data_IF_958477378524
#
_entry.id   IF_958477378524
#
_cell.length_a   1.000
_cell.length_b   1.000
_cell.length_c   1.000
_cell.angle_alpha   90.00
_cell.angle_beta   90.00
_cell.angle_gamma   90.00
#
_symmetry.space_group_name_H-M   'P 1'
#
loop_
_entity.id
_entity.type
_entity.pdbx_description
1 polymer ?
#
# COMPACT_ATOMS: atom_id res chain seq x y z
N UNK A 1 16.19 9.83 -34.06
CA UNK A 1 15.40 8.90 -33.30
C UNK A 1 15.83 9.08 -32.18
N UNK A 2 17.13 7.49 -31.67
CA UNK A 2 17.32 7.20 -30.93
C UNK A 2 18.29 8.40 -29.96
N UNK A 3 18.50 8.90 -29.68
CA UNK A 3 18.72 9.83 -28.78
C UNK A 3 17.72 10.87 -28.12
N UNK A 4 16.73 10.75 -28.92
CA UNK A 4 14.99 11.52 -28.46
C UNK A 4 15.16 10.38 -27.20
N UNK A 5 14.43 9.33 -28.01
CA UNK A 5 14.17 8.51 -26.99
C UNK A 5 15.33 8.06 -25.52
N UNK A 6 16.21 7.97 -26.03
CA UNK A 6 17.14 8.13 -24.10
C UNK A 6 16.78 9.58 -23.67
N UNK A 7 16.76 10.45 -24.16
CA UNK A 7 16.51 11.63 -23.09
C UNK A 7 14.85 11.76 -22.64
N UNK A 8 14.04 10.67 -23.41
CA UNK A 8 13.09 10.19 -22.88
C UNK A 8 12.87 9.53 -21.54
N UNK A 9 13.63 8.32 -22.02
CA UNK A 9 13.94 7.47 -20.71
C UNK A 9 14.60 8.02 -19.64
N UNK A 10 15.78 8.86 -19.78
CA UNK A 10 16.45 8.84 -18.70
C UNK A 10 15.66 10.59 -17.91
N UNK A 11 15.03 10.84 -18.40
CA UNK A 11 13.87 11.86 -17.91
C UNK A 11 12.77 11.01 -16.73
N UNK A 12 12.22 10.14 -17.87
CA UNK A 12 11.40 9.70 -16.94
C UNK A 12 11.80 8.78 -15.70
N UNK A 13 13.23 7.97 -15.95
CA UNK A 13 13.77 7.63 -14.65
C UNK A 13 14.48 8.50 -13.70
N UNK A 14 14.89 9.61 -13.88
CA UNK A 14 15.07 10.66 -13.35
C UNK A 14 13.51 11.11 -12.32
N UNK A 15 12.24 11.40 -13.10
CA UNK A 15 11.50 11.67 -12.25
C UNK A 15 10.77 10.69 -11.47
N UNK A 16 10.77 9.31 -11.67
CA UNK A 16 10.97 8.07 -10.81
C UNK A 16 12.02 7.95 -9.86
N UNK A 17 12.73 8.18 -9.67
CA UNK A 17 13.59 8.21 -8.39
C UNK A 17 13.78 9.58 -7.72
N UNK A 18 13.23 10.68 -8.58
CA UNK A 18 12.43 11.46 -7.77
C UNK A 18 11.41 11.62 -6.46
N UNK A 19 10.38 10.85 -7.12
CA UNK A 19 9.39 10.45 -6.59
C UNK A 19 8.86 9.55 -5.11
N UNK A 20 10.35 8.71 -5.43
CA UNK A 20 10.66 7.27 -4.84
C UNK A 20 11.64 7.93 -3.65
N UNK A 21 12.22 9.27 -4.15
CA UNK A 21 12.84 9.70 -2.91
C UNK A 21 11.99 10.75 -2.37
N UNK A 22 11.25 11.64 -2.44
CA UNK A 22 10.15 12.14 -1.67
C UNK A 22 9.28 11.58 -1.07
N UNK A 23 8.77 10.37 -1.48
CA UNK A 23 8.12 9.47 -0.64
C UNK A 23 8.59 8.80 0.70
N UNK A 24 9.80 8.23 0.55
CA UNK A 24 10.71 7.79 1.65
C UNK A 24 11.48 8.47 2.12
N UNK A 25 11.26 10.11 2.13
CA UNK A 25 11.51 11.19 3.24
C UNK A 25 11.13 11.99 3.73
N UNK A 26 9.60 12.00 3.37
CA UNK A 26 8.99 12.89 3.62
C UNK A 26 7.03 12.12 3.92
N UNK A 27 6.70 12.18 5.15
CA UNK A 27 5.60 11.50 5.30
C UNK A 27 4.13 12.19 4.91
N UNK A 28 4.06 13.64 4.66
CA UNK A 28 3.29 14.09 4.13
C UNK A 28 3.05 13.64 2.48
N UNK A 29 4.16 13.55 1.73
CA UNK A 29 4.18 12.97 1.03
C UNK A 29 4.26 11.08 0.25
N UNK A 30 4.31 10.66 1.42
CA UNK A 30 3.76 9.47 1.65
C UNK A 30 2.62 9.04 1.50
N UNK A 31 1.66 9.56 2.56
CA UNK A 31 0.46 9.36 2.69
C UNK A 31 -0.42 9.91 1.83
N UNK A 32 0.38 11.22 0.78
CA UNK A 32 -0.64 11.22 -0.37
C UNK A 32 -0.35 10.37 -1.77
N UNK A 33 0.83 10.57 -1.60
CA UNK A 33 1.09 9.19 -2.46
C UNK A 33 0.49 7.79 -2.60
N UNK A 34 0.35 7.16 -1.18
CA UNK A 34 -0.31 6.11 -1.00
C UNK A 34 -2.38 6.12 -1.31
N UNK A 35 -2.65 7.17 -0.48
CA UNK A 35 -4.00 7.63 -0.55
C UNK A 35 -4.74 8.05 -1.88
N UNK A 36 -3.76 8.73 -2.68
CA UNK A 36 -4.23 9.43 -3.99
C UNK A 36 -3.71 8.97 -5.18
N UNK A 37 -2.37 8.20 -4.90
CA UNK A 37 -2.21 7.71 -6.39
C UNK A 37 -2.46 6.00 -6.62
N UNK A 38 -1.74 5.77 -5.79
CA UNK A 38 -1.81 4.10 -5.54
C UNK A 38 -2.74 3.33 -5.10
N UNK A 39 -3.83 4.01 -3.77
CA UNK A 39 -5.10 3.61 -4.19
C UNK A 39 -5.83 3.70 -5.57
N UNK A 40 -6.20 4.80 -5.98
CA UNK A 40 -7.18 5.02 -7.40
C UNK A 40 -6.33 3.80 -8.33
N UNK A 41 -4.97 3.67 -8.49
CA UNK A 41 -4.30 2.60 -9.46
C UNK A 41 -5.17 1.30 -9.08
N UNK A 42 -5.08 0.77 -7.71
CA UNK A 42 -5.20 -0.19 -7.56
C UNK A 42 -6.53 -0.50 -7.72
N UNK A 43 -7.50 0.39 -7.16
CA UNK A 43 -8.80 0.16 -7.55
C UNK A 43 -9.16 0.17 -8.87
N UNK A 44 -8.65 0.93 -9.63
CA UNK A 44 -8.92 0.97 -11.10
C UNK A 44 -8.49 -0.18 -11.16
N UNK A 45 -7.57 -1.11 -11.03
CA UNK A 45 -6.74 -2.62 -11.52
C UNK A 45 -7.50 -3.50 -10.97
N UNK A 46 -8.12 -3.43 -9.67
CA UNK A 46 -8.77 -4.47 -9.22
C UNK A 46 -10.40 -4.76 -9.24
N UNK A 47 -10.85 -2.85 -9.55
CA UNK A 47 -12.00 -3.34 -9.29
C UNK A 47 -12.96 -2.89 -8.79
N UNK A 48 -12.18 -3.56 -6.86
CA UNK A 48 -12.45 -3.19 -5.77
C UNK A 48 -12.17 -2.40 -4.82
N UNK A 49 -12.24 -1.38 -3.86
CA UNK A 49 -12.12 -0.49 -2.76
C UNK A 49 -10.72 -1.42 -2.02
N UNK A 50 -10.30 -0.64 -1.39
CA UNK A 50 -9.00 -0.93 -0.41
C UNK A 50 -9.63 -2.32 0.60
N UNK A 51 -10.74 -1.63 1.51
CA UNK A 51 -11.30 -2.16 2.32
C UNK A 51 -12.38 -3.83 1.87
N UNK A 52 -12.24 -3.41 0.79
CA UNK A 52 -12.50 -5.16 -0.23
C UNK A 52 -11.86 -5.86 -0.59
N UNK A 53 -10.72 -5.42 -0.70
CA UNK A 53 -9.16 -6.58 -0.97
C UNK A 53 -8.72 -7.03 0.13
N UNK A 54 -8.85 -5.97 1.39
CA UNK A 54 -8.57 -6.47 2.34
C UNK A 54 -9.49 -7.40 2.88
N UNK A 55 -10.84 -7.01 3.08
CA UNK A 55 -11.94 -8.01 3.22
C UNK A 55 -11.92 -9.04 2.81
N UNK A 56 -11.69 -9.34 1.24
CA UNK A 56 -11.10 -10.39 0.29
C UNK A 56 -10.34 -11.22 0.91
N UNK A 57 -9.11 -10.96 1.62
CA UNK A 57 -7.60 -11.24 1.94
C UNK A 57 -8.28 -12.23 3.29
N UNK A 58 -9.10 -11.30 4.04
CA UNK A 58 -9.28 -12.34 5.82
C UNK A 58 -10.03 -13.20 5.72
N UNK A 59 -11.14 -13.22 4.50
CA UNK A 59 -12.16 -14.10 4.42
C UNK A 59 -11.00 -15.48 3.68
N UNK A 60 -10.47 -15.19 3.00
CA UNK A 60 -9.40 -16.31 2.73
C UNK A 60 -8.11 -16.90 3.65
N UNK A 61 -7.98 -16.03 4.45
CA UNK A 61 -6.53 -16.38 5.23
C UNK A 61 -7.08 -16.92 6.81
N UNK A 62 -8.16 -16.31 7.37
CA UNK A 62 -8.46 -16.02 8.47
C UNK A 62 -9.51 -17.05 8.85
N UNK A 63 -9.26 -17.89 10.55
CA UNK A 63 -10.28 -18.54 10.79
C UNK A 63 -11.82 -18.38 11.07
N UNK A 64 -12.94 -18.77 10.65
CA UNK A 64 -14.16 -18.13 10.97
C UNK A 64 -14.31 -18.55 12.24
N UNK A 65 -14.73 -17.04 13.46
CA UNK A 65 -14.76 -17.01 14.50
C UNK A 65 -14.03 -16.66 15.43
N UNK A 66 -12.66 -16.98 14.88
CA UNK A 66 -11.29 -15.90 15.18
C UNK A 66 -10.84 -15.07 15.14
N UNK A 67 -11.08 -13.98 16.05
CA UNK A 67 -10.85 -12.30 16.30
C UNK A 67 -9.33 -12.31 15.85
N UNK A 68 -8.04 -12.96 16.37
CA UNK A 68 -6.88 -13.00 16.53
C UNK A 68 -6.52 -13.27 14.92
N UNK A 69 -7.14 -14.07 14.50
CA UNK A 69 -6.46 -14.98 13.04
C UNK A 69 -6.99 -13.96 12.23
N UNK A 70 -7.92 -12.97 12.16
CA UNK A 70 -8.64 -11.57 11.66
C UNK A 70 -7.80 -10.25 11.78
N UNK A 71 -7.29 -10.12 12.81
CA UNK A 71 -6.19 -9.00 12.87
C UNK A 71 -4.89 -9.26 12.27
N UNK A 72 -4.44 -10.86 12.57
CA UNK A 72 -3.19 -10.98 11.79
C UNK A 72 -3.18 -10.92 10.84
N UNK A 73 -4.39 -11.95 9.93
CA UNK A 73 -4.13 -11.51 8.17
C UNK A 73 -4.67 -10.14 8.14
N UNK A 74 -5.58 -8.91 8.54
CA UNK A 74 -5.30 -7.73 7.85
C UNK A 74 -3.93 -7.25 8.40
N UNK A 75 -3.42 -7.33 9.50
CA UNK A 75 -1.66 -7.07 9.21
C UNK A 75 -0.53 -7.45 8.58
N UNK A 76 -0.78 -9.00 8.29
CA UNK A 76 -0.15 -9.92 7.16
C UNK A 76 -0.17 -9.15 5.70
N UNK A 77 -1.56 -8.86 5.58
CA UNK A 77 -1.57 -7.98 4.32
C UNK A 77 -1.20 -6.36 3.91
N UNK A 78 -1.18 -6.04 4.95
CA UNK A 78 -0.69 -4.40 4.76
C UNK A 78 0.41 -4.48 5.07
N UNK A 79 1.52 -5.54 5.57
CA UNK A 79 3.26 -5.12 5.97
C UNK A 79 3.28 -5.44 4.19
N UNK A 80 2.74 -6.51 3.59
CA UNK A 80 3.41 -7.22 2.36
C UNK A 80 2.61 -7.30 1.28
N UNK A 81 1.36 -6.74 1.19
CA UNK A 81 0.64 -6.61 0.05
C UNK A 81 0.04 -5.27 -0.28
N UNK A 82 -0.45 -4.39 0.54
CA UNK A 82 -0.74 -2.60 0.46
C UNK A 82 -1.00 -1.89 1.56
N UNK A 83 -0.71 -0.83 1.85
CA UNK A 83 -0.44 -0.33 3.30
C UNK A 83 -1.62 -0.13 3.01
N UNK A 84 -2.47 0.01 4.62
CA UNK A 84 -3.53 0.49 4.78
C UNK A 84 -3.34 1.64 6.46
N UNK A 85 -3.86 2.63 6.57
CA UNK A 85 -3.85 3.38 7.54
C UNK A 85 -4.82 2.34 8.83
N UNK A 86 -4.35 0.72 9.49
CA UNK A 86 -4.42 0.45 10.43
C UNK A 86 -4.01 0.99 11.48
N UNK A 87 -4.25 0.06 12.73
CA UNK A 87 -3.55 0.43 14.08
C UNK A 87 -1.73 -0.82 13.96
N UNK A 88 -2.40 -1.70 13.60
CA UNK A 88 -1.12 -3.00 13.08
C UNK A 88 -0.15 -3.58 14.29
N UNK A 89 0.37 -4.33 14.24
CA UNK A 89 0.54 -5.19 15.26
C UNK A 89 1.89 -3.81 16.24
N UNK A 90 2.53 -3.46 16.32
CA UNK A 90 2.97 -2.68 17.13
C UNK A 90 2.01 -1.65 18.08
N UNK A 91 1.06 -1.05 17.55
CA UNK A 91 0.28 -0.35 18.62
C UNK A 91 -0.72 -1.10 18.91
N UNK A 92 -1.14 -1.81 18.33
CA UNK A 92 -2.48 -2.87 18.76
C UNK A 92 -1.96 -3.22 20.12
N UNK A 93 -0.19 -4.33 20.29
CA UNK A 93 0.01 -4.50 21.60
C UNK A 93 -0.12 -3.42 22.62
N UNK A 94 -0.48 -2.20 22.37
CA UNK A 94 -0.74 -1.25 23.46
C UNK A 94 -1.99 -0.83 23.91
N UNK A 95 -3.01 -1.06 22.95
CA UNK A 95 -4.35 -0.94 23.02
C UNK A 95 -4.62 -2.13 23.43
N UNK A 96 -4.30 -3.43 23.17
CA UNK A 96 -4.81 -4.97 23.83
C UNK A 96 -4.33 -5.16 25.22
N UNK A 97 -3.96 -3.98 25.68
CA UNK A 97 -3.23 -4.33 27.32
C UNK A 97 -4.47 -3.38 28.35
#
# INVERSE_FOLDING_TARGET
>A
MLQVLLAVGMGALALLLFVVWRVRTDGAWALWWHDNYLERLRDFTSGQSRPMRILQFVQSAAAPGDANSAICAVDSYCANVEWAMNVGDKKGQILDA
#
